data_IF_506337331304
#
_entry.id   IF_506337331304
#
_cell.length_a   1.000
_cell.length_b   1.000
_cell.length_c   1.000
_cell.angle_alpha   90.00
_cell.angle_beta   90.00
_cell.angle_gamma   90.00
#
_symmetry.space_group_name_H-M   'P 1'
#
loop_
_entity.id
_entity.type
_entity.pdbx_description
1 polymer ?
#
# COMPACT_ATOMS: atom_id res chain seq x y z
N UNK A 1 8.60 -19.70 28.69
CA UNK A 1 8.53 -18.71 27.61
C UNK A 1 7.55 -17.96 27.94
N UNK A 2 7.84 -16.90 28.33
CA UNK A 2 6.69 -15.81 28.30
C UNK A 2 6.17 -15.79 26.77
N UNK A 3 4.63 -14.90 26.11
CA UNK A 3 4.57 -14.83 24.97
C UNK A 3 4.78 -13.79 24.41
N UNK A 4 5.33 -13.14 23.27
CA UNK A 4 5.32 -12.38 22.94
C UNK A 4 4.46 -11.47 22.50
N UNK A 5 4.43 -9.82 22.89
CA UNK A 5 3.48 -9.19 22.75
C UNK A 5 2.71 -8.95 21.56
N UNK A 6 1.57 -9.17 21.27
CA UNK A 6 1.00 -9.40 19.82
C UNK A 6 0.18 -7.82 19.72
N UNK A 7 0.84 -7.05 18.54
CA UNK A 7 0.42 -5.65 18.20
C UNK A 7 -0.03 -5.51 16.92
N UNK A 8 -1.42 -4.68 16.91
CA UNK A 8 -1.99 -5.20 15.22
C UNK A 8 -1.77 -4.06 14.67
N UNK A 9 -1.66 -4.16 13.43
CA UNK A 9 -1.50 -2.78 12.25
C UNK A 9 -2.12 -3.13 11.17
N UNK A 10 -2.66 -1.45 10.83
CA UNK A 10 -3.24 -1.57 9.78
C UNK A 10 -2.95 -0.68 8.59
N UNK A 11 -3.30 -0.97 7.54
CA UNK A 11 -2.25 -0.32 6.58
C UNK A 11 -3.46 -0.09 5.53
N UNK A 12 -3.09 0.60 4.24
CA UNK A 12 -3.99 0.66 3.62
C UNK A 12 -2.83 1.21 2.26
N UNK A 13 -2.91 1.54 0.98
CA UNK A 13 -2.26 1.28 0.08
C UNK A 13 -2.97 0.91 -1.86
N UNK A 14 -2.27 0.94 -2.93
CA UNK A 14 -2.92 1.48 -3.86
C UNK A 14 -2.28 0.25 -4.87
N UNK A 15 -3.20 -0.37 -5.87
CA UNK A 15 -2.18 -0.97 -6.93
C UNK A 15 -2.93 -0.05 -8.01
N UNK A 16 -1.59 0.36 -7.89
CA UNK A 16 -2.13 2.31 -9.03
C UNK A 16 -1.38 1.19 -11.16
N UNK A 17 -2.43 1.58 -12.12
CA UNK A 17 -1.84 1.38 -13.00
C UNK A 17 -2.24 2.68 -13.94
N UNK A 18 -1.76 2.63 -15.65
CA UNK A 18 -1.75 3.50 -16.34
C UNK A 18 -1.88 2.97 -18.02
N UNK A 19 -2.77 3.84 -18.38
CA UNK A 19 -2.63 2.72 -20.13
C UNK A 19 -1.76 3.28 -20.84
N UNK A 20 -1.24 1.93 -21.53
CA UNK A 20 -0.35 2.35 -22.66
C UNK A 20 -0.22 1.96 -23.75
N UNK A 21 -1.30 2.59 -24.85
CA UNK A 21 -2.23 1.81 -26.07
C UNK A 21 -3.03 0.86 -25.17
N UNK A 22 -2.21 -0.65 -25.38
CA UNK A 22 -3.75 -1.23 -25.16
C UNK A 22 -3.36 -2.23 -24.24
N UNK A 23 -2.45 -1.45 -23.26
CA UNK A 23 -1.98 -2.54 -22.03
C UNK A 23 -1.90 -1.61 -20.97
N UNK A 24 -2.15 -2.08 -19.77
CA UNK A 24 -1.96 -1.32 -18.60
C UNK A 24 -0.41 -2.28 -18.28
N UNK A 25 0.12 -0.55 -17.47
CA UNK A 25 1.35 -0.78 -16.73
C UNK A 25 0.54 -0.68 -15.20
N UNK A 26 1.38 -1.26 -14.70
CA UNK A 26 1.85 -1.09 -12.71
C UNK A 26 2.04 -0.55 -12.06
N UNK A 27 2.08 0.35 -11.33
CA UNK A 27 3.57 0.72 -10.57
C UNK A 27 3.88 -0.05 -9.69
N UNK A 28 4.90 -0.03 -9.32
CA UNK A 28 5.76 -0.53 -7.99
C UNK A 28 7.13 -0.01 -7.58
N UNK A 29 6.87 0.18 -6.14
CA UNK A 29 8.22 0.49 -5.67
C UNK A 29 9.15 -0.62 -5.20
N UNK A 30 10.37 -0.11 -5.81
CA UNK A 30 11.98 -1.30 -5.57
C UNK A 30 12.23 -0.47 -3.77
N UNK A 31 12.43 -1.29 -3.59
CA UNK A 31 12.98 -1.32 -2.26
C UNK A 31 14.42 -1.67 -1.96
N UNK A 32 15.49 -0.99 -2.44
CA UNK A 32 16.72 -1.06 -2.26
C UNK A 32 17.39 -1.62 -0.72
N UNK A 33 16.79 -1.52 0.23
CA UNK A 33 17.44 -2.20 1.17
C UNK A 33 17.07 -3.44 1.11
N UNK A 34 15.61 -4.19 0.89
CA UNK A 34 14.66 -5.69 0.94
C UNK A 34 15.04 -6.68 -0.70
N UNK A 35 15.38 -5.78 -1.25
CA UNK A 35 15.58 -6.37 -2.60
C UNK A 35 14.02 -7.24 -3.24
N UNK A 36 13.16 -5.83 -3.13
CA UNK A 36 11.88 -6.70 -3.16
C UNK A 36 11.05 -5.02 -3.84
N UNK A 37 10.17 -5.73 -4.39
CA UNK A 37 9.18 -5.10 -5.17
C UNK A 37 7.67 -5.25 -4.53
N UNK A 38 7.05 -3.61 -4.19
CA UNK A 38 5.81 -3.81 -3.58
C UNK A 38 5.42 -2.40 -4.38
N UNK A 39 3.92 -2.69 -3.34
CA UNK A 39 2.72 -1.59 -3.92
C UNK A 39 3.03 -0.58 -2.61
N UNK A 40 2.61 0.36 -3.33
CA UNK A 40 2.18 1.54 -2.18
C UNK A 40 1.73 1.81 -1.39
N UNK A 41 2.08 1.64 -0.21
CA UNK A 41 0.87 1.38 1.14
C UNK A 41 1.67 2.29 2.16
N UNK A 42 0.41 2.48 3.33
CA UNK A 42 1.54 2.66 4.51
C UNK A 42 0.23 2.71 5.57
N UNK A 43 0.12 3.31 6.65
CA UNK A 43 -0.12 3.18 8.17
C UNK A 43 -1.78 3.76 8.49
N UNK A 44 -2.79 3.50 8.51
CA UNK A 44 -3.88 4.09 8.46
C UNK A 44 -3.39 5.34 9.54
N UNK A 45 -3.89 6.32 9.61
CA UNK A 45 -3.52 7.35 10.56
C UNK A 45 -4.87 8.08 11.16
N UNK A 46 -4.76 8.85 12.40
CA UNK A 46 -5.97 9.10 13.06
C UNK A 46 -6.76 9.78 11.84
N UNK A 47 -8.53 9.74 12.13
CA UNK A 47 -9.57 10.23 11.78
C UNK A 47 -8.89 10.08 9.60
N UNK A 48 -8.32 8.99 9.15
CA UNK A 48 -8.26 8.68 8.15
C UNK A 48 -9.61 6.91 7.64
N UNK A 49 -9.94 7.38 6.80
CA UNK A 49 -10.94 5.93 6.08
C UNK A 49 -9.61 5.13 4.95
N UNK A 50 -10.23 3.88 4.83
CA UNK A 50 -8.91 2.95 4.01
C UNK A 50 -8.75 3.15 2.89
N UNK A 51 -9.85 4.33 1.83
CA UNK A 51 -9.51 5.01 0.68
C UNK A 51 -8.76 6.33 0.73
N UNK A 52 -8.83 7.25 1.84
CA UNK A 52 -8.04 8.26 1.86
C UNK A 52 -6.45 8.13 2.18
N UNK A 53 -6.30 7.01 3.50
CA UNK A 53 -5.02 6.63 3.13
C UNK A 53 -4.67 6.03 2.26
N UNK A 54 -5.05 5.21 1.85
CA UNK A 54 -4.14 4.39 0.45
C UNK A 54 -4.34 5.92 -0.77
N UNK A 55 -4.80 6.89 -1.38
CA UNK A 55 -4.45 7.90 -1.70
C UNK A 55 -3.61 8.49 -1.53
N UNK A 56 -3.23 8.77 0.00
CA UNK A 56 -2.23 9.35 0.90
C UNK A 56 -0.97 9.08 0.08
N UNK A 57 -1.12 7.68 0.94
CA UNK A 57 0.43 6.82 1.05
C UNK A 57 1.02 6.65 -0.64
N UNK A 58 0.07 5.99 -1.76
CA UNK A 58 0.45 6.10 -3.51
C UNK A 58 0.99 7.81 -3.48
N UNK A 59 0.44 8.88 -3.23
CA UNK A 59 0.86 10.17 -3.11
C UNK A 59 2.27 10.40 -2.77
N UNK A 60 2.05 10.28 -1.32
CA UNK A 60 3.23 10.15 -0.86
C UNK A 60 4.78 9.05 -1.24
N UNK A 61 4.71 8.05 -1.58
CA UNK A 61 5.79 6.95 -1.67
C UNK A 61 6.01 6.94 -3.66
N UNK A 62 5.01 7.50 -4.28
CA UNK A 62 5.27 7.53 -5.83
C UNK A 62 5.31 9.27 -6.34
N UNK A 63 4.68 9.92 -5.71
CA UNK A 63 4.19 11.31 -6.24
C UNK A 63 2.98 11.55 -7.06
N UNK A 64 2.55 10.54 -7.62
CA UNK A 64 1.31 9.98 -8.60
C UNK A 64 0.18 10.55 -7.27
N UNK A 65 -0.38 11.97 -7.92
CA UNK A 65 -1.31 13.02 -7.57
C UNK A 65 -2.98 12.38 -7.80
N UNK A 66 -2.53 12.35 -9.14
CA UNK A 66 -3.89 12.26 -10.07
C UNK A 66 -4.35 10.30 -10.63
N UNK A 67 -5.60 10.40 -9.28
CA UNK A 67 -5.85 8.70 -9.32
C UNK A 67 -7.57 8.97 -9.44
N UNK A 68 -7.53 8.04 -10.38
CA UNK A 68 -9.57 7.25 -10.44
C UNK A 68 -9.61 6.44 -9.45
N UNK A 69 -10.35 6.46 -8.45
CA UNK A 69 -10.55 4.96 -7.72
C UNK A 69 -11.34 4.18 -8.42
N UNK A 70 -11.16 2.86 -8.58
CA UNK A 70 -12.33 2.04 -9.20
C UNK A 70 -12.77 0.79 -8.08
N UNK A 71 -12.23 0.99 -7.24
CA UNK A 71 -12.69 0.24 -5.90
C UNK A 71 -11.67 -0.26 -5.58
N UNK A 72 -12.10 -1.27 -4.33
CA UNK A 72 -11.65 -2.44 -2.86
C UNK A 72 -10.60 -3.66 -4.56
N UNK A 73 -9.63 -3.75 -3.96
CA UNK A 73 -9.37 -5.12 -4.65
C UNK A 73 -8.90 -6.61 -3.76
N UNK A 74 -9.10 -5.86 -2.39
CA UNK A 74 -8.70 -6.89 -1.80
C UNK A 74 -7.74 -6.59 0.13
N UNK A 75 -7.73 -7.68 0.50
CA UNK A 75 -6.79 -7.24 1.96
C UNK A 75 -6.02 -8.75 2.19
N UNK A 76 -4.87 -8.11 2.46
CA UNK A 76 -3.67 -9.28 2.52
C UNK A 76 -3.54 -9.27 3.86
N UNK A 77 -2.64 -10.06 4.73
CA UNK A 77 -2.50 -10.79 6.03
C UNK A 77 -1.52 -11.61 6.59
N UNK A 78 -0.90 -10.69 7.11
CA UNK A 78 0.53 -11.57 7.50
C UNK A 78 1.21 -11.27 8.41
N UNK A 79 1.95 -11.97 9.45
CA UNK A 79 2.67 -11.55 10.62
C UNK A 79 4.34 -11.36 10.59
N UNK A 80 4.88 -11.02 11.15
CA UNK A 80 6.27 -10.47 11.36
C UNK A 80 7.07 -10.12 12.49
N UNK A 81 7.80 -10.67 12.89
CA UNK A 81 8.85 -10.16 14.16
C UNK A 81 9.52 -9.09 14.29
N UNK A 82 9.38 -8.54 15.36
CA UNK A 82 10.31 -7.09 15.18
C UNK A 82 10.29 -6.52 17.00
N UNK A 83 11.89 -6.70 16.98
CA UNK A 83 11.81 -6.06 18.59
C UNK A 83 11.29 -6.71 19.62
N UNK A 84 11.37 -8.35 19.28
CA UNK A 84 10.80 -8.99 20.64
C UNK A 84 8.83 -9.36 20.35
N UNK A 85 8.49 -8.19 19.98
CA UNK A 85 7.27 -7.98 18.95
C UNK A 85 6.76 -9.33 18.36
N UNK A 86 5.29 -9.14 18.16
CA UNK A 86 4.88 -9.87 16.87
C UNK A 86 3.72 -8.93 16.62
N UNK A 87 3.76 -8.84 14.99
CA UNK A 87 2.97 -7.93 14.39
C UNK A 87 1.95 -8.64 13.18
N UNK A 88 0.82 -8.36 13.63
CA UNK A 88 -0.34 -8.98 13.16
C UNK A 88 -0.83 -7.80 12.24
N UNK A 89 -0.05 -8.13 11.34
CA UNK A 89 -0.52 -6.97 9.60
C UNK A 89 -1.33 -7.02 8.96
N UNK A 90 -2.56 -6.31 8.47
CA UNK A 90 -3.43 -6.48 7.62
C UNK A 90 -3.07 -5.23 6.75
N UNK A 91 -3.43 -5.48 5.61
CA UNK A 91 -3.05 -3.97 4.54
C UNK A 91 -4.48 -4.32 3.57
N UNK A 92 -5.24 -3.06 3.27
CA UNK A 92 -6.15 -3.22 2.27
C UNK A 92 -5.67 -2.62 1.20
N UNK A 93 -5.82 -2.60 -0.04
CA UNK A 93 -5.48 -2.52 -1.37
C UNK A 93 -6.58 -1.99 -2.33
N UNK A 94 -6.76 -0.95 -2.99
CA UNK A 94 -7.35 -0.60 -3.82
C UNK A 94 -6.85 0.19 -5.35
N UNK A 95 -7.77 -0.32 -6.51
CA UNK A 95 -7.33 -0.15 -8.00
C UNK A 95 -7.67 1.64 -8.17
N UNK A 96 -6.59 1.72 -8.64
CA UNK A 96 -6.43 3.06 -9.28
C UNK A 96 -6.13 3.58 -10.51
N UNK A 97 -6.54 4.12 -11.20
CA UNK A 97 -6.46 4.54 -12.79
C UNK A 97 -5.49 5.73 -12.57
N UNK A 98 -4.28 6.23 -13.03
CA UNK A 98 -3.72 7.03 -13.52
C UNK A 98 -3.52 7.64 -15.25
N UNK A 99 -3.53 9.13 -15.10
CA UNK A 99 -3.11 9.58 -16.34
C UNK A 99 -1.81 9.58 -16.93
N UNK A 100 -1.25 10.11 -15.38
CA UNK A 100 0.43 10.67 -15.25
C UNK A 100 1.39 9.19 -15.52
N UNK A 101 2.10 10.28 -16.59
CA UNK A 101 3.29 8.99 -16.87
C UNK A 101 4.31 9.68 -16.22
N UNK A 102 4.92 10.55 -15.72
CA UNK A 102 5.97 10.88 -14.65
C UNK A 102 5.45 11.44 -13.16
N UNK A 103 6.53 11.19 -12.30
CA UNK A 103 6.01 11.91 -10.82
C UNK A 103 6.53 13.28 -10.76
#
# INVERSE_FOLDING_TARGET
MQPRPRIRVISSGGVVYRWEKESPLFLLLGSNRRGVWCLPKGLIEENEDEVTTAMREVREETGVSRVKLHGKVGVIKYQFGFRAKTFDKTVHFFLFETDQADA
#
